data_IF_079206816025
#
_entry.id   IF_079206816025
#
_cell.length_a   1.000
_cell.length_b   1.000
_cell.length_c   1.000
_cell.angle_alpha   90.00
_cell.angle_beta   90.00
_cell.angle_gamma   90.00
#
_symmetry.space_group_name_H-M   'P 1'
#
loop_
_entity.id
_entity.type
_entity.pdbx_description
1 polymer ?
#
# COMPACT_ATOMS: atom_id res chain seq x y z
N UNK A 1 -23.61 -56.83 17.89
CA UNK A 1 -24.53 -55.99 17.18
C UNK A 1 -23.71 -54.19 17.26
N UNK A 2 -22.47 -54.56 17.10
CA UNK A 2 -21.14 -53.49 17.46
C UNK A 2 -21.08 -53.44 16.22
N UNK A 3 -21.05 -53.37 14.90
CA UNK A 3 -20.64 -53.12 13.73
C UNK A 3 -21.68 -52.64 13.17
N UNK A 4 -22.81 -52.08 13.15
CA UNK A 4 -23.84 -51.41 12.79
C UNK A 4 -24.05 -50.23 13.34
N UNK A 5 -23.08 -49.61 14.22
CA UNK A 5 -23.07 -48.76 15.33
C UNK A 5 -21.68 -47.66 15.02
N UNK A 6 -20.42 -48.61 14.53
CA UNK A 6 -19.41 -48.29 14.14
C UNK A 6 -19.81 -47.74 12.09
N UNK A 7 -20.52 -48.28 11.62
CA UNK A 7 -21.06 -47.86 10.25
C UNK A 7 -21.61 -46.67 10.28
N UNK A 8 -22.89 -45.89 11.16
CA UNK A 8 -23.74 -45.09 10.86
C UNK A 8 -22.97 -43.77 11.62
N UNK A 9 -22.02 -44.13 12.39
CA UNK A 9 -20.64 -43.00 12.96
C UNK A 9 -20.21 -42.57 11.89
N UNK A 10 -19.27 -43.68 11.06
CA UNK A 10 -18.50 -43.16 9.80
C UNK A 10 -19.08 -42.28 8.66
N UNK A 11 -21.07 -42.74 8.28
CA UNK A 11 -21.83 -41.95 7.62
C UNK A 11 -22.16 -40.45 8.16
N UNK A 12 -22.31 -40.46 9.44
CA UNK A 12 -22.35 -39.24 10.23
C UNK A 12 -21.49 -38.14 9.78
N UNK A 13 -20.23 -38.84 10.12
CA UNK A 13 -18.64 -37.81 9.95
C UNK A 13 -18.11 -37.85 8.60
N UNK A 14 -18.99 -38.27 7.60
CA UNK A 14 -18.46 -38.03 6.04
C UNK A 14 -19.47 -36.81 5.77
N UNK A 15 -20.51 -37.21 6.31
CA UNK A 15 -21.47 -36.29 5.41
C UNK A 15 -20.73 -34.50 6.27
N UNK A 16 -20.95 -34.46 7.76
CA UNK A 16 -20.07 -33.30 8.51
C UNK A 16 -18.79 -32.88 7.64
N UNK A 17 -18.41 -33.57 7.29
CA UNK A 17 -16.52 -33.18 6.65
C UNK A 17 -17.06 -32.52 5.46
N UNK A 18 -18.32 -33.19 4.04
CA UNK A 18 -18.32 -32.74 3.35
C UNK A 18 -19.13 -31.27 3.43
N UNK A 19 -19.63 -30.59 4.70
CA UNK A 19 -20.15 -29.07 4.57
C UNK A 19 -18.80 -28.14 5.35
N UNK A 20 -17.64 -28.74 6.09
CA UNK A 20 -17.01 -28.35 6.55
C UNK A 20 -15.66 -28.03 5.89
N UNK A 21 -15.08 -28.96 5.15
CA UNK A 21 -14.33 -28.52 4.07
C UNK A 21 -14.69 -27.34 2.86
N UNK A 22 -15.61 -27.22 2.44
CA UNK A 22 -16.07 -26.38 1.28
C UNK A 22 -15.92 -24.92 2.41
N UNK A 23 -16.48 -24.75 3.09
CA UNK A 23 -16.48 -23.68 4.81
C UNK A 23 -15.13 -23.21 5.02
N UNK A 24 -14.39 -24.27 5.20
CA UNK A 24 -12.78 -23.96 5.73
C UNK A 24 -12.07 -23.30 4.26
N UNK A 25 -12.56 -24.24 3.04
CA UNK A 25 -11.78 -23.39 1.98
C UNK A 25 -11.95 -22.08 1.93
N UNK A 26 -13.75 -21.49 1.57
CA UNK A 26 -14.01 -20.07 1.69
C UNK A 26 -13.42 -19.39 2.98
N UNK A 27 -12.87 -19.70 4.42
CA UNK A 27 -12.43 -19.11 4.91
C UNK A 27 -10.63 -18.74 4.17
N UNK A 28 -10.04 -20.01 3.81
CA UNK A 28 -8.75 -20.28 3.67
C UNK A 28 -8.19 -18.45 2.25
N UNK A 29 -9.35 -18.95 1.09
CA UNK A 29 -9.45 -18.15 0.14
C UNK A 29 -9.77 -16.55 0.54
N UNK A 30 -10.71 -16.53 2.00
CA UNK A 30 -10.23 -15.13 2.07
C UNK A 30 -9.43 -14.72 2.87
N UNK A 31 -8.66 -15.18 3.56
CA UNK A 31 -7.51 -14.91 4.16
C UNK A 31 -6.42 -14.79 3.32
N UNK A 32 -6.55 -15.40 2.37
CA UNK A 32 -5.07 -15.21 1.04
C UNK A 32 -5.64 -13.83 0.56
N UNK A 33 -7.03 -13.72 0.20
CA UNK A 33 -7.08 -12.44 -0.28
C UNK A 33 -7.01 -10.98 0.12
N UNK A 34 -7.34 -10.86 1.74
CA UNK A 34 -6.74 -10.00 2.49
C UNK A 34 -5.43 -9.65 3.00
N UNK A 35 -4.45 -10.88 2.91
CA UNK A 35 -3.18 -10.96 2.76
C UNK A 35 -2.41 -9.77 1.60
N UNK A 36 -3.02 -10.34 0.69
CA UNK A 36 -2.77 -9.78 -0.79
C UNK A 36 -2.95 -8.54 -1.14
N UNK A 37 -3.99 -8.12 -0.14
CA UNK A 37 -4.61 -6.77 -0.22
C UNK A 37 -3.84 -5.53 0.59
N UNK A 38 -3.60 -6.14 1.23
CA UNK A 38 -2.27 -5.61 3.01
C UNK A 38 -1.18 -5.35 2.24
N UNK A 39 -0.71 -6.88 1.47
CA UNK A 39 0.64 -6.51 0.77
C UNK A 39 0.39 -5.08 -0.36
N UNK A 40 -0.05 -5.59 -1.07
CA UNK A 40 -0.22 -4.21 -2.02
C UNK A 40 -0.44 -2.63 -1.71
N UNK A 41 -0.90 -2.60 -0.77
CA UNK A 41 -1.57 -1.19 0.18
C UNK A 41 -0.27 -0.96 0.67
N UNK A 42 0.19 -2.12 1.35
CA UNK A 42 2.12 -1.41 2.17
C UNK A 42 2.85 -0.85 0.93
N UNK A 43 3.12 -1.68 -0.39
CA UNK A 43 4.34 -1.42 -1.22
C UNK A 43 4.18 -0.15 -1.63
N UNK A 44 2.17 0.41 -2.15
CA UNK A 44 1.92 1.29 -2.65
C UNK A 44 1.96 2.61 -1.34
N UNK A 45 1.87 2.39 -0.10
CA UNK A 45 2.17 3.21 0.99
C UNK A 45 3.69 3.74 0.61
N UNK A 46 5.05 2.70 0.76
CA UNK A 46 6.43 2.53 0.87
C UNK A 46 6.29 3.42 -0.78
N UNK A 47 6.29 3.00 -1.62
CA UNK A 47 6.50 3.96 -2.94
C UNK A 47 5.95 5.06 -2.40
N UNK A 48 5.19 5.72 -2.78
CA UNK A 48 4.54 7.01 -2.31
C UNK A 48 5.35 7.93 -0.78
N UNK A 49 5.35 7.60 -0.12
CA UNK A 49 6.54 8.33 0.48
C UNK A 49 7.90 8.54 0.59
N UNK A 50 8.33 6.87 -0.38
CA UNK A 50 9.75 7.14 -0.46
C UNK A 50 9.75 8.42 -1.90
N UNK A 51 8.75 8.10 -2.87
CA UNK A 51 8.67 9.11 -4.02
C UNK A 51 8.87 10.58 -3.29
N UNK A 52 7.57 10.97 -2.26
CA UNK A 52 7.70 12.31 -1.61
C UNK A 52 8.81 12.51 -1.39
N UNK A 53 9.66 11.64 -0.23
CA UNK A 53 10.76 12.26 0.14
C UNK A 53 12.01 12.93 -1.11
N UNK A 54 12.35 11.78 -1.75
CA UNK A 54 12.78 12.23 -2.96
C UNK A 54 12.65 13.66 -3.42
N UNK A 55 11.06 13.97 -3.70
CA UNK A 55 10.29 14.95 -4.59
C UNK A 55 10.66 16.46 -3.64
N UNK A 56 10.68 15.76 -2.13
CA UNK A 56 11.19 17.07 -1.06
C UNK A 56 12.85 17.19 -0.99
N UNK A 57 13.51 16.50 -0.88
CA UNK A 57 14.82 16.67 -1.25
C UNK A 57 15.65 17.28 -2.57
N UNK A 58 14.88 17.05 -3.92
CA UNK A 58 15.40 17.30 -4.71
C UNK A 58 14.59 18.94 -5.11
N UNK A 59 13.72 19.17 -4.40
CA UNK A 59 12.97 20.55 -4.27
C UNK A 59 13.83 21.71 -3.92
N UNK A 60 14.76 20.79 -2.81
CA UNK A 60 15.51 21.68 -2.05
C UNK A 60 17.23 22.33 -2.73
N UNK A 61 17.35 21.37 -3.74
CA UNK A 61 18.49 21.73 -5.14
C UNK A 61 18.05 22.30 -6.36
N UNK A 62 16.68 22.93 -5.79
CA UNK A 62 16.32 23.94 -6.96
C UNK A 62 15.98 23.48 -8.44
N UNK A 63 15.78 22.32 -8.54
CA UNK A 63 15.84 21.21 -9.75
C UNK A 63 14.15 21.48 -10.51
N UNK A 64 14.02 22.13 -11.63
CA UNK A 64 12.71 22.77 -12.01
C UNK A 64 12.14 21.71 -12.62
N UNK A 65 12.02 20.55 -13.09
CA UNK A 65 11.61 19.17 -13.87
C UNK A 65 11.08 18.54 -13.48
N UNK A 66 10.95 18.42 -12.06
CA UNK A 66 10.30 17.44 -11.29
C UNK A 66 9.16 16.39 -10.71
N UNK A 67 8.27 16.78 -11.90
CA UNK A 67 6.25 16.21 -11.58
C UNK A 67 6.63 14.77 -12.63
N UNK A 68 7.17 14.86 -13.81
CA UNK A 68 7.33 13.66 -14.37
C UNK A 68 8.56 12.55 -14.12
N UNK A 69 9.10 13.46 -13.58
CA UNK A 69 10.50 12.23 -12.86
C UNK A 69 9.71 11.63 -11.98
N UNK A 70 8.78 12.09 -10.81
CA UNK A 70 8.40 11.66 -9.30
C UNK A 70 7.60 10.39 -10.03
N UNK A 71 6.69 10.37 -10.98
CA UNK A 71 5.53 9.69 -11.44
C UNK A 71 6.32 8.38 -11.58
N UNK A 72 7.34 8.55 -12.63
CA UNK A 72 8.25 7.33 -12.77
C UNK A 72 9.19 6.54 -11.85
N UNK A 73 9.88 7.42 -10.99
CA UNK A 73 10.40 6.71 -10.30
C UNK A 73 9.19 5.83 -9.24
N UNK A 74 7.94 6.78 -9.15
CA UNK A 74 7.47 5.73 -8.14
C UNK A 74 6.75 4.45 -9.47
N UNK A 75 6.65 4.63 -10.68
CA UNK A 75 5.83 3.38 -11.19
C UNK A 75 6.90 2.03 -11.30
N UNK A 76 8.47 2.74 -11.47
CA UNK A 76 9.44 1.90 -11.77
C UNK A 76 9.66 1.06 -10.17
N UNK A 77 9.37 1.79 -8.94
CA UNK A 77 9.13 1.03 -7.82
C UNK A 77 8.64 0.60 -7.59
N UNK A 78 7.03 0.25 -8.01
CA UNK A 78 6.07 -0.10 -7.57
C UNK A 78 5.28 -1.12 -8.51
N UNK A 79 5.50 -1.03 -10.03
CA UNK A 79 4.88 -1.44 -10.83
C UNK A 79 4.91 -3.03 -11.02
N UNK A 80 6.07 -3.63 -10.76
CA UNK A 80 6.54 -4.93 -10.63
C UNK A 80 6.35 -5.71 -9.75
N UNK A 81 5.96 -5.31 -8.65
CA UNK A 81 5.83 -5.43 -7.02
C UNK A 81 4.60 -5.88 -6.73
N UNK A 82 3.35 -5.10 -7.59
CA UNK A 82 2.11 -5.76 -7.07
C UNK A 82 1.61 -7.00 -7.59
N UNK A 83 0.93 -7.33 -6.80
CA UNK A 83 0.01 -8.97 -7.28
C UNK A 83 -1.57 -8.70 -7.38
N UNK A 84 -2.35 -7.91 -7.06
CA UNK A 84 -3.70 -7.59 -7.13
C UNK A 84 -3.77 -6.42 -7.48
N UNK A 85 -3.49 -5.08 -7.62
CA UNK A 85 -3.74 -3.93 -8.09
C UNK A 85 -2.56 -3.36 -8.90
N UNK A 86 -2.52 -4.03 -10.75
CA UNK A 86 -1.88 -3.53 -11.64
C UNK A 86 -1.79 -2.14 -11.77
N UNK A 87 -3.01 -1.64 -12.18
CA UNK A 87 -3.17 -0.47 -12.35
C UNK A 87 -3.24 0.34 -11.39
N UNK A 88 -2.57 1.50 -11.25
CA UNK A 88 -1.87 2.37 -10.27
C UNK A 88 -2.11 3.67 -11.07
N UNK A 89 -3.03 4.95 -10.45
CA UNK A 89 -2.85 6.30 -10.62
C UNK A 89 -2.00 7.30 -9.83
N UNK A 90 -1.10 7.71 -10.26
CA UNK A 90 -0.16 8.46 -9.56
C UNK A 90 -0.77 9.89 -9.92
N UNK A 91 -0.41 10.69 -8.76
CA UNK A 91 -0.72 12.70 -9.08
C UNK A 91 0.05 12.86 -7.99
N UNK A 92 0.97 13.95 -8.12
CA UNK A 92 2.46 14.45 -7.50
C UNK A 92 1.70 15.56 -7.62
N UNK A 93 1.52 16.25 -6.17
CA UNK A 93 0.84 17.93 -6.08
C UNK A 93 2.21 18.20 -5.49
N UNK A 94 3.24 19.30 -6.11
CA UNK A 94 4.22 20.34 -5.36
C UNK A 94 3.77 21.33 -4.89
N UNK A 95 4.02 22.03 -3.39
CA UNK A 95 3.72 23.00 -2.93
C UNK A 95 4.85 23.40 -2.24
N UNK A 96 5.09 24.89 -2.11
CA UNK A 96 6.82 25.82 -1.92
C UNK A 96 6.95 25.33 -0.54
N UNK A 97 6.17 24.20 0.51
CA UNK A 97 6.71 23.54 1.60
C UNK A 97 6.86 22.26 1.48
N UNK A 98 5.64 21.50 0.62
CA UNK A 98 5.40 19.97 0.84
C UNK A 98 5.00 19.39 -0.55
N UNK A 99 5.78 18.12 -0.31
CA UNK A 99 5.35 17.48 -1.88
C UNK A 99 4.22 16.19 -1.12
N UNK A 100 3.36 15.83 -1.81
CA UNK A 100 2.39 15.22 -2.03
C UNK A 100 2.33 14.11 -2.95
N UNK A 101 1.74 13.18 -2.40
CA UNK A 101 1.85 12.04 -3.51
C UNK A 101 0.31 11.34 -3.30
N UNK A 102 -0.12 11.35 -3.81
CA UNK A 102 -1.42 10.87 -3.85
C UNK A 102 -1.85 9.64 -5.21
N UNK A 103 -2.31 8.48 -4.52
CA UNK A 103 -1.78 6.95 -5.24
C UNK A 103 -3.47 6.66 -5.21
N UNK A 104 -3.89 6.14 -6.30
CA UNK A 104 -5.34 5.53 -6.28
C UNK A 104 -4.78 4.03 -7.20
N UNK A 105 -5.96 3.14 -6.72
CA UNK A 105 -5.91 1.67 -7.82
C UNK A 105 -6.98 1.24 -7.33
N UNK A 106 -7.59 1.00 -8.63
CA UNK A 106 -9.04 0.21 -8.25
C UNK A 106 -8.81 -1.16 -9.23
N UNK A 107 -9.38 -2.54 -8.10
CA UNK A 107 -9.59 -3.62 -8.59
C UNK A 107 -11.17 -3.80 -8.62
N UNK A 108 -11.80 -4.16 -9.53
CA UNK A 108 -13.49 -4.06 -9.75
C UNK A 108 -14.24 -3.19 -8.51
N UNK A 109 -14.37 -3.94 -7.28
CA UNK A 109 -15.85 -2.76 -6.25
C UNK A 109 -14.29 -2.65 -4.98
N UNK A 110 -12.72 -3.25 -5.25
CA UNK A 110 -12.15 -2.29 -4.30
C UNK A 110 -11.45 -1.59 -4.55
N UNK A 111 -10.51 -0.71 -3.71
CA UNK A 111 -10.16 0.82 -3.84
C UNK A 111 -9.30 0.58 -3.11
N UNK A 112 -7.96 1.18 -3.39
CA UNK A 112 -7.17 1.99 -2.43
C UNK A 112 -6.50 2.77 -2.77
N UNK A 113 -6.98 3.90 -1.65
CA UNK A 113 -6.39 5.52 -1.94
C UNK A 113 -5.60 5.61 -0.96
N UNK A 114 -3.94 6.06 -1.33
CA UNK A 114 -3.05 6.42 -0.66
C UNK A 114 -2.41 8.16 -0.59
N UNK A 115 -2.55 8.40 0.29
CA UNK A 115 -1.71 10.34 0.20
C UNK A 115 -0.54 9.90 1.36
N UNK A 116 0.32 10.36 0.55
CA UNK A 116 1.84 10.64 1.69
C UNK A 116 2.13 11.33 1.40
N UNK A 117 2.92 12.71 2.04
CA UNK A 117 3.09 13.72 2.31
C UNK A 117 4.47 14.07 2.68
N UNK A 118 5.55 14.84 2.48
CA UNK A 118 7.06 15.16 2.82
C UNK A 118 6.91 16.58 2.91
N UNK A 119 7.54 17.11 4.11
CA UNK A 119 7.90 18.41 4.10
C UNK A 119 9.41 19.07 3.50
N UNK A 120 9.61 20.40 3.01
CA UNK A 120 10.57 20.74 2.59
C UNK A 120 11.68 21.76 3.19
N UNK A 121 12.14 21.26 4.01
CA UNK A 121 12.89 21.34 5.37
C UNK A 121 14.37 22.40 4.10
N UNK A 122 14.34 23.71 4.79
CA UNK A 122 15.07 24.50 4.13
C UNK A 122 15.85 24.45 5.57
N UNK A 123 16.95 23.53 5.96
CA UNK A 123 17.90 24.83 6.76
C UNK A 123 18.40 25.75 7.40
N UNK A 124 18.74 26.69 6.16
CA UNK A 124 19.19 27.69 6.29
C UNK A 124 17.96 28.69 6.95
N UNK A 125 16.80 28.98 6.52
CA UNK A 125 15.89 29.45 7.51
C UNK A 125 15.74 29.39 8.49
N UNK A 126 15.92 27.98 9.09
CA UNK A 126 15.69 27.80 10.89
C UNK A 126 16.52 28.46 11.70
N UNK A 127 18.17 28.05 10.83
CA UNK A 127 19.08 28.77 11.40
C UNK A 127 19.34 30.09 11.53
N UNK A 128 18.21 30.73 10.52
CA UNK A 128 18.43 32.33 10.49
C UNK A 128 17.79 33.07 11.83
N UNK A 129 16.66 32.29 11.96
CA UNK A 129 15.86 32.30 12.67
C UNK A 129 16.28 31.77 14.60
N UNK A 130 16.76 31.31 14.63
CA UNK A 130 17.76 30.92 15.58
C UNK A 130 18.55 31.95 15.83
N UNK A 131 19.33 32.20 15.10
CA UNK A 131 20.42 33.48 15.16
C UNK A 131 19.97 34.86 15.37
N UNK A 132 19.08 34.94 15.03
CA UNK A 132 18.67 36.19 15.68
C UNK A 132 17.56 36.80 17.10
N UNK A 133 17.29 35.50 17.82
CA UNK A 133 17.24 35.63 18.76
C UNK A 133 18.29 35.74 20.29
N UNK A 134 19.44 35.61 19.59
CA UNK A 134 20.70 36.05 20.91
C UNK A 134 21.40 37.53 20.77
N UNK A 135 21.18 38.22 19.90
CA UNK A 135 21.55 39.83 20.30
C UNK A 135 20.46 40.40 20.62
#
# INVERSE_FOLDING_TARGET
>A
MERGKLKEVRGSATIEMAYIAPMALLIIMSIITIVFYFFDKNIIIGGALETATIGAQLERQEVVELQFELEDVFRERVENKLIMFKNVEVSVSQTSKRVTVVVRSSKGPKVISVEQSAEIVKPERRIRFLNRDWW
#
